data_IF_743323676037
#
_entry.id   IF_743323676037
#
_cell.length_a   1.000
_cell.length_b   1.000
_cell.length_c   1.000
_cell.angle_alpha   90.00
_cell.angle_beta   90.00
_cell.angle_gamma   90.00
#
_symmetry.space_group_name_H-M   'P 1'
#
loop_
_entity.id
_entity.type
_entity.pdbx_description
1 polymer ?
#
# COMPACT_ATOMS: atom_id res chain seq x y z
N UNK A 1 1.58 -18.33 -9.39
CA UNK A 1 0.90 -17.97 -7.94
C UNK A 1 2.54 -16.91 -7.28
N UNK A 2 2.12 -16.13 -6.76
CA UNK A 2 3.07 -14.77 -6.55
C UNK A 2 4.01 -15.27 -4.90
N UNK A 3 5.61 -14.64 -5.41
CA UNK A 3 6.06 -15.57 -4.39
C UNK A 3 5.84 -14.48 -3.02
N UNK A 4 5.95 -13.36 -3.16
CA UNK A 4 5.68 -12.45 -2.29
C UNK A 4 4.21 -11.53 -2.15
N UNK A 5 4.17 -10.23 -1.31
CA UNK A 5 2.87 -9.23 -0.99
C UNK A 5 2.96 -8.42 -2.06
N UNK A 6 4.65 -7.99 -2.24
CA UNK A 6 4.64 -6.75 -3.37
C UNK A 6 4.00 -7.42 -4.73
N UNK A 7 4.84 -8.34 -5.46
CA UNK A 7 4.65 -9.19 -6.60
C UNK A 7 3.06 -9.37 -6.73
N UNK A 8 2.62 -9.46 -5.46
CA UNK A 8 0.69 -9.76 -5.68
C UNK A 8 0.46 -8.16 -6.02
N UNK A 9 0.56 -7.40 -5.24
CA UNK A 9 0.07 -6.07 -5.59
C UNK A 9 0.51 -5.12 -7.00
N UNK A 10 1.87 -5.95 -7.58
CA UNK A 10 1.96 -5.18 -8.65
C UNK A 10 1.20 -6.05 -9.66
N UNK A 11 0.93 -7.27 -9.56
CA UNK A 11 0.29 -7.98 -10.43
C UNK A 11 -1.50 -7.07 -10.63
N UNK A 12 -1.76 -6.92 -9.34
CA UNK A 12 -3.42 -6.44 -8.94
C UNK A 12 -3.45 -4.85 -10.36
N UNK A 13 -2.57 -4.40 -9.70
CA UNK A 13 -2.03 -3.06 -10.14
C UNK A 13 -2.06 -3.02 -11.45
N UNK A 14 -1.30 -4.14 -12.37
CA UNK A 14 -1.15 -4.04 -13.60
C UNK A 14 -2.58 -4.67 -14.65
N UNK A 15 -3.08 -5.59 -13.88
CA UNK A 15 -4.42 -6.30 -13.70
C UNK A 15 -5.39 -5.41 -14.15
N UNK A 16 -5.50 -5.06 -12.99
CA UNK A 16 -7.13 -4.17 -12.63
C UNK A 16 -7.06 -3.18 -11.96
N UNK A 17 -5.90 -1.96 -12.95
CA UNK A 17 -5.47 -0.39 -12.59
C UNK A 17 -6.15 0.10 -11.91
N UNK A 18 -7.73 0.87 -12.48
CA UNK A 18 -8.81 1.16 -11.74
C UNK A 18 -9.67 0.38 -11.13
N UNK A 19 -9.58 -0.94 -10.95
CA UNK A 19 -10.41 -1.12 -10.10
C UNK A 19 -10.23 -0.70 -8.86
N UNK A 20 -11.21 -0.41 -7.97
CA UNK A 20 -11.06 -0.37 -6.77
C UNK A 20 -10.19 -1.64 -5.43
N UNK A 21 -9.15 -1.35 -5.17
CA UNK A 21 -8.37 -2.20 -3.95
C UNK A 21 -8.75 -1.94 -2.94
N UNK A 22 -8.70 -0.74 -2.26
CA UNK A 22 -9.48 -0.16 -0.78
C UNK A 22 -10.73 0.81 -0.95
N UNK A 23 -11.39 -0.14 0.33
CA UNK A 23 -12.68 1.73 0.59
C UNK A 23 -12.22 1.47 2.07
N UNK A 24 -12.58 3.15 2.30
CA UNK A 24 -12.23 3.28 3.53
C UNK A 24 -13.18 4.34 3.45
N UNK A 25 -12.89 4.37 5.22
CA UNK A 25 -14.09 5.64 5.78
C UNK A 25 -13.57 6.73 6.35
N UNK A 26 -13.53 7.56 5.91
CA UNK A 26 -13.06 9.64 5.94
C UNK A 26 -14.25 10.16 6.40
N UNK A 27 -14.13 10.83 7.64
CA UNK A 27 -15.05 11.72 8.07
C UNK A 27 -17.04 11.76 7.58
N UNK A 28 -17.02 10.17 8.18
CA UNK A 28 -18.46 9.54 7.52
C UNK A 28 -18.30 9.34 5.84
N UNK A 29 -17.72 9.67 4.99
CA UNK A 29 -18.02 9.58 3.51
C UNK A 29 -16.83 8.15 3.16
N UNK A 30 -17.82 7.45 2.64
CA UNK A 30 -16.56 6.00 1.47
C UNK A 30 -15.74 6.73 1.28
N UNK A 31 -14.41 6.56 0.99
CA UNK A 31 -13.89 7.08 -0.16
C UNK A 31 -13.28 5.34 -1.05
N UNK A 32 -12.50 5.33 -1.85
CA UNK A 32 -12.17 4.52 -3.05
C UNK A 32 -10.60 5.38 -3.34
N UNK A 33 -9.69 3.90 -3.25
CA UNK A 33 -8.33 3.64 -3.86
C UNK A 33 -8.30 2.75 -4.87
N UNK A 34 -7.95 3.04 -6.14
CA UNK A 34 -7.95 1.97 -6.86
C UNK A 34 -6.16 1.05 -6.84
N UNK A 35 -5.98 -0.27 -7.47
CA UNK A 35 -5.01 -1.01 -7.57
C UNK A 35 -3.97 -0.19 -7.88
N UNK A 36 -4.00 0.74 -9.05
CA UNK A 36 -2.86 1.48 -9.57
C UNK A 36 -2.11 3.05 -8.65
N UNK A 37 -3.70 3.31 -7.70
CA UNK A 37 -2.93 4.33 -6.99
C UNK A 37 -2.43 4.01 -5.83
N UNK A 38 -3.02 2.68 -5.43
CA UNK A 38 -2.03 1.93 -3.77
C UNK A 38 -0.80 1.25 -4.30
N UNK A 39 -0.45 0.71 -5.29
CA UNK A 39 0.75 0.52 -6.05
C UNK A 39 1.85 1.18 -5.66
N UNK A 40 1.74 2.56 -6.53
CA UNK A 40 2.14 4.42 -6.27
C UNK A 40 2.61 4.66 -5.08
N UNK A 41 1.94 4.68 -3.83
CA UNK A 41 1.68 5.20 -3.05
C UNK A 41 3.12 4.21 -2.11
N UNK A 42 2.52 2.97 -2.11
CA UNK A 42 3.36 1.64 -1.54
C UNK A 42 4.56 1.83 -1.93
N UNK A 43 4.87 1.84 -3.20
CA UNK A 43 6.28 2.58 -3.73
C UNK A 43 6.83 3.18 -3.45
N UNK A 44 6.08 4.60 -3.35
CA UNK A 44 6.75 6.16 -2.86
C UNK A 44 7.25 5.83 -1.25
N UNK A 45 6.33 5.02 -0.40
CA UNK A 45 6.83 4.87 0.47
C UNK A 45 7.91 3.88 1.10
N UNK A 46 7.95 2.83 0.15
CA UNK A 46 9.10 2.13 -0.02
C UNK A 46 10.32 2.72 0.11
N UNK A 47 10.57 3.38 -1.18
CA UNK A 47 11.29 4.10 -1.46
C UNK A 47 12.35 5.23 -0.65
N UNK A 48 11.05 5.83 -0.15
CA UNK A 48 11.39 6.77 1.14
C UNK A 48 11.78 6.30 2.33
N UNK A 49 11.40 4.83 2.47
CA UNK A 49 12.01 4.30 4.20
C UNK A 49 13.51 3.51 3.39
N UNK A 50 13.48 3.40 2.09
CA UNK A 50 14.59 2.84 1.91
C UNK A 50 15.93 4.16 1.76
N UNK A 51 15.58 4.89 1.30
CA UNK A 51 16.05 6.60 1.69
C UNK A 51 16.61 6.81 3.34
N UNK A 52 15.78 6.55 3.76
CA UNK A 52 16.26 6.46 5.21
C UNK A 52 17.19 5.11 5.96
N UNK A 53 17.66 4.46 5.16
CA UNK A 53 18.62 3.20 5.74
C UNK A 53 17.61 2.23 6.13
N UNK A 54 16.04 2.27 6.07
CA UNK A 54 15.44 0.84 6.34
C UNK A 54 15.83 0.03 5.78
N UNK A 55 16.09 -1.05 5.56
CA UNK A 55 16.00 -2.05 4.68
C UNK A 55 15.80 -3.63 5.35
N UNK A 56 15.84 -4.88 4.58
CA UNK A 56 15.14 -6.14 5.00
C UNK A 56 15.20 -6.53 6.25
N UNK A 57 17.07 -5.99 7.16
CA UNK A 57 17.27 -6.45 8.31
C UNK A 57 16.58 -6.14 9.19
N UNK A 58 15.67 -5.06 8.51
CA UNK A 58 14.95 -4.18 10.02
C UNK A 58 14.03 -4.50 10.34
N UNK A 59 13.59 -4.80 11.65
CA UNK A 59 11.71 -4.89 11.89
C UNK A 59 11.07 -3.20 11.93
N UNK A 60 10.17 -3.27 11.03
CA UNK A 60 9.16 -2.48 10.83
C UNK A 60 7.80 -2.48 12.03
N UNK A 61 7.42 -1.61 12.98
CA UNK A 61 6.15 -1.56 13.21
C UNK A 61 5.80 -0.43 13.42
N UNK A 62 4.10 -0.57 13.08
CA UNK A 62 3.14 0.99 12.79
C UNK A 62 2.04 0.46 13.94
N UNK A 63 2.39 2.16 14.94
CA UNK A 63 1.49 2.29 15.56
C UNK A 63 0.52 3.16 14.98
N UNK A 64 -0.88 2.71 15.09
CA UNK A 64 -1.65 3.45 14.30
C UNK A 64 -3.31 3.20 14.73
N UNK A 65 -4.28 4.24 15.00
CA UNK A 65 -5.57 3.73 14.94
C UNK A 65 -6.01 3.07 13.89
N UNK A 66 -7.49 2.79 13.37
CA UNK A 66 -7.62 1.92 12.31
C UNK A 66 -7.64 3.22 11.23
N UNK A 67 -6.54 3.21 10.62
CA UNK A 67 -6.56 4.62 9.32
C UNK A 67 -6.07 3.76 8.14
N UNK A 68 -6.34 4.66 6.75
CA UNK A 68 -6.06 3.77 5.79
C UNK A 68 -4.37 3.67 5.09
N UNK A 69 -4.09 4.96 5.96
CA UNK A 69 -2.66 5.00 6.02
C UNK A 69 -1.78 3.93 6.33
N UNK A 70 -2.10 3.25 7.46
CA UNK A 70 -1.49 2.03 8.17
C UNK A 70 -1.64 0.93 7.25
N UNK A 71 -2.45 1.36 6.21
CA UNK A 71 -2.83 -0.42 4.48
C UNK A 71 -1.83 -0.46 3.85
N UNK A 72 -1.07 0.89 3.63
CA UNK A 72 0.55 1.38 2.72
C UNK A 72 1.47 0.27 3.42
#
# INVERSE_FOLDING_TARGET
>A
MFDSLPQALLQQAQTRGDRTALRYKQFGIWQRRSWSELALEVSQLAAALKGRGLDSTHPLVILSEARAEALL
#
